data_IF_767459174741
#
_entry.id   IF_767459174741
#
_cell.length_a   1.000
_cell.length_b   1.000
_cell.length_c   1.000
_cell.angle_alpha   90.00
_cell.angle_beta   90.00
_cell.angle_gamma   90.00
#
_symmetry.space_group_name_H-M   'P 1'
#
loop_
_entity.id
_entity.type
_entity.pdbx_description
1 polymer ?
#
# COMPACT_ATOMS: atom_id res chain seq x y z
N UNK A 1 -20.15 -9.00 -15.35
CA UNK A 1 -19.26 -10.67 -15.59
C UNK A 1 -17.94 -10.33 -14.37
N UNK A 2 -17.35 -10.98 -14.81
CA UNK A 2 -16.09 -11.17 -14.61
C UNK A 2 -14.87 -9.99 -14.39
N UNK A 3 -14.30 -10.42 -13.89
CA UNK A 3 -13.16 -8.71 -13.99
C UNK A 3 -12.26 -9.14 -14.61
N UNK A 4 -11.77 -8.66 -15.45
CA UNK A 4 -10.68 -8.34 -16.47
C UNK A 4 -9.33 -8.49 -15.83
N UNK A 5 -9.08 -9.44 -15.47
CA UNK A 5 -7.34 -9.07 -14.97
C UNK A 5 -6.52 -9.31 -15.84
N UNK A 6 -6.76 -10.02 -17.09
CA UNK A 6 -5.93 -8.89 -18.01
C UNK A 6 -5.57 -7.98 -18.27
N UNK A 7 -5.92 -7.20 -18.20
CA UNK A 7 -6.10 -5.54 -18.04
C UNK A 7 -4.88 -4.96 -17.42
N UNK A 8 -4.80 -5.74 -16.63
CA UNK A 8 -3.43 -5.32 -15.29
C UNK A 8 -2.48 -5.03 -15.90
N UNK A 9 -1.66 -3.86 -15.58
CA UNK A 9 -0.23 -3.76 -16.03
C UNK A 9 0.52 -4.75 -15.12
N UNK A 10 1.43 -5.95 -16.29
CA UNK A 10 2.05 -6.66 -15.30
C UNK A 10 3.37 -6.33 -15.11
N UNK A 11 4.07 -5.21 -15.01
CA UNK A 11 4.80 -4.62 -14.93
C UNK A 11 4.75 -3.26 -14.11
N UNK A 12 3.81 -3.14 -13.67
CA UNK A 12 2.90 -2.43 -12.45
C UNK A 12 2.95 -3.52 -11.03
N UNK A 13 1.78 -4.54 -11.43
CA UNK A 13 1.84 -5.63 -10.71
C UNK A 13 3.44 -6.37 -9.66
N UNK A 14 3.91 -6.27 -10.69
CA UNK A 14 5.57 -6.82 -10.26
C UNK A 14 6.30 -5.89 -9.46
N UNK A 15 6.17 -4.54 -9.67
CA UNK A 15 7.07 -3.37 -8.90
C UNK A 15 5.90 -3.21 -7.41
N UNK A 16 4.72 -3.73 -7.64
CA UNK A 16 3.91 -3.15 -6.54
C UNK A 16 4.79 -4.77 -5.37
N UNK A 17 4.79 -6.26 -5.75
CA UNK A 17 4.82 -6.99 -5.50
C UNK A 17 7.09 -6.83 -5.08
N UNK A 18 7.41 -5.55 -5.31
CA UNK A 18 8.69 -5.37 -5.10
C UNK A 18 8.89 -5.11 -3.50
N UNK A 19 7.65 -3.78 -3.58
CA UNK A 19 7.42 -3.14 -2.37
C UNK A 19 7.16 -3.99 -1.35
N UNK A 20 5.97 -4.36 -1.42
CA UNK A 20 5.59 -5.82 -0.16
C UNK A 20 6.74 -6.62 0.08
N UNK A 21 7.66 -6.79 -0.85
CA UNK A 21 8.74 -7.92 -0.44
C UNK A 21 10.25 -7.17 0.17
N UNK A 22 10.42 -5.50 -0.38
CA UNK A 22 11.10 -4.93 0.78
C UNK A 22 10.61 -4.47 1.96
N UNK A 23 9.59 -4.56 2.18
CA UNK A 23 8.65 -4.41 3.54
C UNK A 23 8.45 -5.78 4.18
N UNK A 24 8.95 -6.66 3.85
CA UNK A 24 8.81 -8.11 4.34
C UNK A 24 10.17 -8.32 4.78
N UNK A 25 11.22 -8.21 3.85
CA UNK A 25 12.73 -7.98 4.53
C UNK A 25 13.08 -6.83 5.59
N UNK A 26 12.31 -5.81 5.28
CA UNK A 26 12.47 -4.90 6.85
C UNK A 26 11.87 -5.00 7.69
N UNK A 27 10.42 -5.81 8.01
CA UNK A 27 9.82 -5.70 8.91
C UNK A 27 9.46 -7.56 8.90
N UNK A 28 8.60 -7.82 8.44
CA UNK A 28 7.85 -9.73 8.41
C UNK A 28 6.97 -9.77 7.65
N UNK A 29 6.56 -10.54 6.98
CA UNK A 29 5.59 -11.10 6.20
C UNK A 29 4.27 -10.81 7.04
N UNK A 30 3.19 -9.92 5.93
CA UNK A 30 2.19 -9.55 6.11
C UNK A 30 2.13 -8.94 7.92
N UNK A 31 3.09 -8.11 8.15
CA UNK A 31 3.21 -7.38 9.59
C UNK A 31 2.83 -6.08 8.91
N UNK A 32 1.94 -5.60 8.02
CA UNK A 32 1.18 -4.73 7.27
C UNK A 32 0.29 -4.48 7.90
N UNK A 33 -0.74 -5.76 8.30
CA UNK A 33 -2.39 -6.30 8.73
C UNK A 33 -1.54 -5.99 10.13
N UNK A 34 -1.01 -6.19 10.96
CA UNK A 34 -1.21 -5.90 12.21
C UNK A 34 -0.57 -4.50 12.99
N UNK A 35 -0.57 -3.24 11.85
CA UNK A 35 -0.01 -2.55 12.31
C UNK A 35 -0.87 -1.52 13.41
N UNK A 36 -0.16 -1.05 14.80
CA UNK A 36 -1.51 -0.01 15.32
C UNK A 36 -1.61 1.28 14.71
N UNK A 37 -2.55 1.45 14.78
CA UNK A 37 -3.42 2.89 14.17
C UNK A 37 -2.70 2.75 12.54
N UNK A 38 -2.85 1.37 11.95
CA UNK A 38 -2.76 1.15 10.74
C UNK A 38 -3.26 2.51 9.33
N UNK A 39 -4.82 2.72 9.51
CA UNK A 39 -5.60 3.41 8.85
C UNK A 39 -5.03 4.86 8.64
N UNK A 40 -4.37 5.28 9.92
CA UNK A 40 -3.28 6.95 9.97
C UNK A 40 -2.47 6.71 9.42
N UNK A 41 -1.87 5.98 9.51
CA UNK A 41 -0.46 5.55 9.31
C UNK A 41 -0.71 5.32 7.57
N UNK A 42 -0.69 4.23 7.09
CA UNK A 42 -0.89 3.87 5.65
C UNK A 42 -1.55 5.66 5.07
N UNK A 43 -2.13 6.48 5.76
CA UNK A 43 -2.76 7.16 4.82
C UNK A 43 -1.98 8.20 4.54
N UNK A 44 -0.97 8.73 5.82
CA UNK A 44 0.46 9.41 5.64
C UNK A 44 1.12 9.28 4.94
N UNK A 45 1.59 7.90 4.94
CA UNK A 45 2.62 7.60 3.72
C UNK A 45 2.17 7.57 2.68
N UNK A 46 1.26 7.32 2.28
CA UNK A 46 0.20 7.40 1.04
C UNK A 46 0.48 9.33 0.29
N UNK A 47 0.14 9.76 1.26
CA UNK A 47 0.22 11.30 0.86
C UNK A 47 1.45 11.60 1.03
N UNK A 48 2.56 11.10 1.60
CA UNK A 48 4.10 11.72 1.47
C UNK A 48 4.40 10.87 0.63
N UNK A 49 4.12 10.18 -0.90
CA UNK A 49 4.41 9.60 -2.17
C UNK A 49 3.97 10.16 -3.14
N UNK A 50 2.81 10.74 -2.38
CA UNK A 50 1.80 11.89 -3.53
C UNK A 50 2.53 12.77 -3.70
N UNK A 51 3.15 13.48 -2.14
CA UNK A 51 3.74 14.41 -2.37
C UNK A 51 5.13 15.09 -3.19
N UNK A 52 6.00 13.34 -3.03
CA UNK A 52 7.03 13.52 -3.90
C UNK A 52 6.69 13.54 -5.33
N UNK A 53 5.65 12.86 -5.64
CA UNK A 53 5.05 12.99 -6.78
C UNK A 53 5.10 14.19 -7.65
N UNK A 54 4.40 15.00 -6.62
CA UNK A 54 4.19 16.48 -7.32
C UNK A 54 5.08 17.28 -7.11
N UNK A 55 6.45 17.04 -6.25
CA UNK A 55 7.47 17.58 -6.48
C UNK A 55 8.57 17.09 -7.61
N UNK A 56 7.69 15.73 -8.24
CA UNK A 56 8.43 15.69 -9.28
C UNK A 56 9.73 14.92 -9.01
N UNK A 57 9.83 13.67 -7.97
CA UNK A 57 10.47 12.82 -7.34
C UNK A 57 10.14 11.24 -7.57
N UNK A 58 10.00 10.95 -8.79
CA UNK A 58 9.72 9.95 -8.96
C UNK A 58 10.11 8.46 -8.01
N UNK A 59 11.57 8.53 -8.01
CA UNK A 59 12.02 7.07 -7.25
C UNK A 59 11.89 7.99 -5.69
N UNK A 60 11.82 6.76 -4.87
CA UNK A 60 11.57 6.44 -3.24
C UNK A 60 13.12 6.36 -3.59
N UNK A 61 13.98 6.80 -2.32
CA UNK A 61 15.36 6.76 -2.11
C UNK A 61 15.68 5.51 -1.09
N UNK A 62 14.59 5.28 0.14
CA UNK A 62 14.96 4.27 0.70
C UNK A 62 15.27 3.01 -0.22
N UNK A 63 14.18 2.93 -0.85
CA UNK A 63 13.42 1.70 -1.59
C UNK A 63 13.90 1.48 -2.95
N UNK A 64 14.18 2.40 -3.68
CA UNK A 64 14.89 2.57 -5.40
C UNK A 64 13.47 2.10 -6.21
N UNK A 65 12.36 2.18 -5.48
CA UNK A 65 11.24 1.66 -6.47
C UNK A 65 10.63 3.36 -6.22
N UNK A 66 9.89 2.95 -7.80
CA UNK A 66 8.64 4.43 -7.47
C UNK A 66 7.72 4.57 -7.05
N UNK A 67 7.95 6.03 -6.60
CA UNK A 67 6.49 6.41 -5.46
C UNK A 67 5.44 5.54 -6.23
N UNK A 68 4.97 5.55 -7.20
CA UNK A 68 3.82 5.15 -7.24
C UNK A 68 3.21 3.35 -6.99
N UNK A 69 4.33 2.75 -6.87
CA UNK A 69 4.56 1.42 -6.42
C UNK A 69 3.85 1.66 -5.11
N UNK A 70 4.67 2.78 -4.41
CA UNK A 70 4.19 3.08 -2.82
C UNK A 70 3.27 2.99 -2.48
N UNK A 71 2.13 4.09 -3.30
CA UNK A 71 1.15 4.21 -2.98
C UNK A 71 -0.13 3.39 -3.58
N UNK A 72 0.62 2.59 -4.52
CA UNK A 72 -0.79 1.86 -4.86
C UNK A 72 -0.64 0.74 -3.52
N UNK A 73 0.58 0.07 -2.89
CA UNK A 73 1.25 -0.62 -1.80
C UNK A 73 0.34 0.15 -0.71
N UNK A 74 0.33 1.13 -0.26
CA UNK A 74 -0.77 1.98 0.63
C UNK A 74 -2.25 1.66 0.36
N UNK A 75 -2.84 2.23 -0.89
CA UNK A 75 -4.06 1.83 -1.37
C UNK A 75 -4.41 0.73 -1.13
N UNK A 76 -3.74 -0.79 -0.96
CA UNK A 76 -4.21 -1.80 -0.80
C UNK A 76 -4.45 -2.37 0.78
N UNK A 77 -3.33 -1.55 0.80
CA UNK A 77 -3.30 -2.11 2.90
C UNK A 77 -4.58 -0.97 3.25
N UNK A 78 -4.87 0.13 2.74
CA UNK A 78 -6.01 0.73 3.12
C UNK A 78 -7.27 0.02 2.56
N UNK A 79 -7.42 -0.39 1.82
CA UNK A 79 -8.60 -1.40 0.79
C UNK A 79 -8.39 -2.53 1.83
N UNK A 80 -7.67 -3.21 2.22
CA UNK A 80 -7.49 -4.57 2.73
C UNK A 80 -8.17 -4.29 4.13
N UNK A 81 -7.45 -3.14 4.91
CA UNK A 81 -8.23 -3.04 6.61
C UNK A 81 -9.93 -2.25 5.95
N UNK A 82 -10.21 -1.82 5.24
CA UNK A 82 -11.81 -1.50 4.87
C UNK A 82 -12.86 -2.68 5.01
N UNK A 83 -12.12 -3.78 4.34
CA UNK A 83 -12.54 -5.15 4.33
C UNK A 83 -12.63 -5.48 5.79
N UNK A 84 -11.84 -5.68 6.46
CA UNK A 84 -11.29 -6.49 7.39
C UNK A 84 -12.17 -6.03 8.58
N UNK A 85 -12.21 -4.45 8.73
CA UNK A 85 -12.94 -3.86 9.67
C UNK A 85 -14.07 -3.01 9.38
N UNK A 86 -15.24 -4.39 9.58
CA UNK A 86 -15.97 -4.31 9.12
C UNK A 86 -16.79 -3.19 9.93
N UNK A 87 -18.12 -2.89 9.47
CA UNK A 87 -18.18 -2.15 9.91
C UNK A 87 -19.58 -2.13 11.29
N UNK A 88 -19.49 -3.93 11.59
CA UNK A 88 -19.81 -4.12 12.56
C UNK A 88 -19.44 -3.80 13.76
N UNK A 89 -18.60 -2.55 13.66
CA UNK A 89 -18.76 -2.31 14.80
C UNK A 89 -17.49 -2.52 15.51
N UNK A 90 -17.17 -3.13 15.39
CA UNK A 90 -16.52 -3.52 16.07
C UNK A 90 -15.16 -3.34 16.10
N UNK A 91 -15.60 -3.15 15.83
CA UNK A 91 -14.74 -2.44 15.60
C UNK A 91 -14.45 -1.50 15.56
N UNK A 92 -13.93 -1.26 15.26
CA UNK A 92 -13.82 -1.03 15.41
C UNK A 92 -13.45 0.07 15.26
N UNK A 93 -14.03 -0.02 15.59
CA UNK A 93 -13.38 0.79 15.78
C UNK A 93 -13.28 0.92 16.22
N UNK A 94 -13.39 0.87 16.37
CA UNK A 94 -13.32 0.92 16.68
C UNK A 94 -12.89 0.81 17.24
#
# INVERSE_FOLDING_TARGET
GKPRLDLLDPYFIEDLGKVLTFGAEKYDVNSWQKVPNAVARYRAALLRHCMALLKEEPIDEESGLQHTAHIAANAMFLHWLTRHNTPTGEDNNG
#
